data_IF_752525927399
#
_entry.id   IF_752525927399
#
_cell.length_a   1.000
_cell.length_b   1.000
_cell.length_c   1.000
_cell.angle_alpha   90.00
_cell.angle_beta   90.00
_cell.angle_gamma   90.00
#
_symmetry.space_group_name_H-M   'P 1'
#
loop_
_entity.id
_entity.type
_entity.pdbx_description
1 polymer ?
#
# COMPACT_ATOMS: atom_id res chain seq x y z
N UNK A 1 -20.30 8.49 -6.11
CA UNK A 1 -21.41 7.51 -6.59
C UNK A 1 -21.06 6.97 -7.42
N UNK A 2 -20.85 5.79 -7.55
CA UNK A 2 -20.31 4.53 -8.33
C UNK A 2 -21.45 3.77 -9.22
N UNK A 3 -22.51 4.68 -9.78
CA UNK A 3 -23.81 4.01 -10.32
C UNK A 3 -24.53 4.32 -11.70
N UNK A 4 -24.40 3.85 -12.29
CA UNK A 4 -25.10 4.58 -13.93
C UNK A 4 -26.67 5.28 -13.61
N UNK A 5 -27.26 5.14 -12.15
CA UNK A 5 -28.28 6.01 -12.32
C UNK A 5 -28.32 7.74 -12.06
N UNK A 6 -28.93 8.17 -12.38
CA UNK A 6 -29.31 9.74 -12.50
C UNK A 6 -29.14 10.08 -10.78
N UNK A 7 -28.37 11.05 -10.38
CA UNK A 7 -27.81 11.77 -9.13
C UNK A 7 -29.07 12.29 -8.55
N UNK A 8 -29.25 12.15 -7.31
CA UNK A 8 -30.61 12.07 -6.54
C UNK A 8 -30.33 13.73 -6.32
N UNK A 9 -29.38 14.41 -5.95
CA UNK A 9 -28.52 15.50 -6.08
C UNK A 9 -27.55 15.85 -6.57
N UNK A 10 -27.59 17.20 -7.39
CA UNK A 10 -26.55 16.99 -8.51
C UNK A 10 -25.43 18.24 -8.16
N UNK A 11 -25.71 18.71 -7.36
CA UNK A 11 -24.82 19.64 -6.54
C UNK A 11 -23.16 19.43 -6.75
N UNK A 12 -22.94 18.00 -6.44
CA UNK A 12 -21.26 17.57 -6.30
C UNK A 12 -21.05 17.27 -7.58
N UNK A 13 -21.73 17.09 -8.52
CA UNK A 13 -21.67 16.69 -9.70
C UNK A 13 -19.92 16.38 -10.16
N UNK A 14 -20.05 17.59 -10.69
CA UNK A 14 -18.10 17.77 -10.95
C UNK A 14 -17.48 16.92 -10.02
N UNK A 15 -17.66 17.11 -8.65
CA UNK A 15 -16.42 16.54 -7.53
C UNK A 15 -16.60 14.75 -7.86
N UNK A 16 -17.84 14.33 -7.85
CA UNK A 16 -18.04 12.84 -8.19
C UNK A 16 -17.71 12.15 -9.37
N UNK A 17 -17.76 12.88 -10.34
CA UNK A 17 -16.52 12.71 -11.67
C UNK A 17 -15.49 12.97 -11.61
N UNK A 18 -14.85 13.84 -11.45
CA UNK A 18 -13.03 13.61 -10.72
C UNK A 18 -12.95 12.73 -9.91
N UNK A 19 -13.31 12.34 -8.69
CA UNK A 19 -12.81 11.58 -8.03
C UNK A 19 -13.15 9.56 -8.86
N UNK A 20 -14.05 9.75 -9.33
CA UNK A 20 -14.47 8.71 -10.42
C UNK A 20 -13.22 8.30 -11.06
N UNK A 21 -12.88 9.28 -11.80
CA UNK A 21 -11.56 9.23 -13.00
C UNK A 21 -10.57 9.23 -12.63
N UNK A 22 -9.69 9.83 -11.32
CA UNK A 22 -8.94 9.94 -10.16
C UNK A 22 -8.99 8.14 -9.74
N UNK A 23 -9.52 7.59 -9.28
CA UNK A 23 -9.56 6.47 -9.45
C UNK A 23 -9.74 5.16 -10.35
N UNK A 24 -10.19 5.88 -11.72
CA UNK A 24 -10.13 4.62 -12.73
C UNK A 24 -8.72 4.80 -13.43
N UNK A 25 -8.50 6.33 -13.37
CA UNK A 25 -6.51 5.99 -13.36
C UNK A 25 -5.86 4.80 -12.83
N UNK A 26 -6.39 5.26 -11.32
CA UNK A 26 -5.54 3.86 -10.62
C UNK A 26 -5.52 2.49 -10.54
N UNK A 27 -6.91 2.62 -10.90
CA UNK A 27 -7.07 1.03 -11.54
C UNK A 27 -6.76 0.50 -12.67
N UNK A 28 -6.56 1.30 -13.39
CA UNK A 28 -5.78 1.12 -14.76
C UNK A 28 -4.54 1.15 -15.00
N UNK A 29 -3.77 1.47 -13.39
CA UNK A 29 -2.88 1.69 -13.91
C UNK A 29 -2.24 0.53 -13.21
N UNK A 30 -2.66 -0.27 -12.41
CA UNK A 30 -2.39 -1.44 -11.49
C UNK A 30 -1.55 -2.74 -12.38
N UNK A 31 -2.31 -3.15 -13.92
CA UNK A 31 -1.09 -3.79 -14.38
C UNK A 31 0.38 -3.08 -14.21
N UNK A 32 0.45 -2.25 -14.95
CA UNK A 32 2.20 -1.86 -14.94
C UNK A 32 2.54 -1.79 -13.58
N UNK A 33 1.84 -1.25 -12.69
CA UNK A 33 2.93 -1.43 -11.25
C UNK A 33 2.82 -2.62 -10.70
N UNK A 34 2.68 -3.61 -11.32
CA UNK A 34 1.99 -5.25 -10.66
C UNK A 34 3.89 -5.44 -10.01
N UNK A 35 4.94 -5.35 -10.87
CA UNK A 35 6.44 -5.57 -10.63
C UNK A 35 6.62 -4.54 -8.85
N UNK A 36 6.63 -3.50 -9.08
CA UNK A 36 6.76 -2.73 -8.07
C UNK A 36 5.96 -3.31 -6.63
N UNK A 37 4.75 -3.34 -7.04
CA UNK A 37 3.41 -3.75 -5.75
C UNK A 37 4.60 -5.66 -5.15
N UNK A 38 4.93 -6.41 -6.17
CA UNK A 38 5.40 -7.35 -5.43
C UNK A 38 6.39 -7.24 -4.80
N UNK A 39 7.49 -6.38 -5.44
CA UNK A 39 8.29 -6.31 -4.59
C UNK A 39 8.50 -5.60 -3.62
N UNK A 40 7.67 -4.49 -3.15
CA UNK A 40 7.15 -4.23 -2.37
C UNK A 40 6.49 -5.27 -0.92
N UNK A 41 5.99 -5.76 -1.48
CA UNK A 41 5.52 -6.84 -0.37
C UNK A 41 6.68 -8.24 0.27
N UNK A 42 7.11 -8.17 -1.06
CA UNK A 42 8.72 -8.76 -0.81
C UNK A 42 9.17 -8.39 0.62
N UNK A 43 9.49 -7.34 0.42
CA UNK A 43 10.56 -6.35 1.31
C UNK A 43 9.73 -6.67 2.73
N UNK A 44 8.38 -6.36 2.70
CA UNK A 44 7.43 -6.13 4.07
C UNK A 44 7.60 -7.72 4.20
N UNK A 45 7.73 -8.93 3.34
CA UNK A 45 7.07 -10.15 4.11
C UNK A 45 8.92 -10.48 4.83
N UNK A 46 10.11 -10.33 4.07
CA UNK A 46 11.86 -10.45 4.45
C UNK A 46 11.55 -10.01 6.10
N UNK A 47 10.66 -8.47 5.99
CA UNK A 47 11.34 -7.84 7.21
C UNK A 47 10.25 -8.59 8.17
N UNK A 48 9.23 -8.76 8.39
CA UNK A 48 8.16 -9.87 8.90
C UNK A 48 8.63 -11.40 9.52
N UNK A 49 9.71 -11.91 8.60
CA UNK A 49 10.03 -12.91 8.58
C UNK A 49 11.19 -13.19 9.55
N UNK A 50 11.68 -11.73 9.27
CA UNK A 50 13.36 -11.46 10.31
C UNK A 50 12.79 -11.32 11.42
N UNK A 51 11.71 -10.17 11.79
CA UNK A 51 11.21 -10.51 12.83
C UNK A 51 11.13 -11.38 13.88
N UNK A 52 9.61 -12.52 13.11
CA UNK A 52 9.17 -13.90 13.20
C UNK A 52 10.73 -14.60 13.88
N UNK A 53 11.53 -14.92 13.28
CA UNK A 53 13.06 -15.19 13.27
C UNK A 53 13.66 -14.84 14.45
N UNK A 54 13.88 -13.89 15.19
CA UNK A 54 13.86 -12.90 16.40
C UNK A 54 13.09 -13.76 17.81
N UNK A 55 11.69 -13.38 17.63
CA UNK A 55 10.90 -13.63 17.99
C UNK A 55 10.88 -15.44 18.64
N UNK A 56 10.99 -16.11 17.75
CA UNK A 56 11.21 -17.36 17.96
C UNK A 56 12.34 -17.98 18.32
N UNK A 57 13.62 -17.13 18.10
CA UNK A 57 14.89 -17.46 18.78
C UNK A 57 15.33 -17.14 20.12
N UNK A 58 14.40 -16.00 20.63
CA UNK A 58 14.42 -15.61 22.24
C UNK A 58 13.39 -16.46 22.72
N UNK A 59 12.17 -16.79 22.45
CA UNK A 59 11.39 -17.97 23.13
C UNK A 59 12.50 -19.29 23.48
N UNK A 60 13.11 -19.61 22.04
CA UNK A 60 13.96 -20.93 22.24
C UNK A 60 15.50 -20.75 23.09
N UNK A 61 15.78 -19.76 23.42
CA UNK A 61 16.99 -18.96 24.49
C UNK A 61 15.92 -19.49 25.79
N UNK A 62 15.03 -18.97 26.23
CA UNK A 62 14.77 -18.60 27.43
C UNK A 62 13.71 -20.15 28.19
N UNK A 63 13.95 -21.23 27.32
CA UNK A 63 13.19 -22.09 27.55
C UNK A 63 14.48 -23.28 28.02
N UNK A 64 13.98 -23.60 29.09
CA UNK A 64 14.61 -24.45 29.99
C UNK A 64 14.57 -26.19 29.47
N UNK A 65 15.71 -26.97 29.75
CA UNK A 65 16.14 -28.17 29.08
C UNK A 65 15.35 -29.48 29.41
N UNK A 66 15.19 -29.20 30.47
CA UNK A 66 14.83 -30.59 30.95
C UNK A 66 13.21 -30.38 32.16
N UNK A 67 13.39 -28.96 33.07
CA UNK A 67 12.14 -29.17 33.58
C UNK A 67 11.46 -27.91 33.67
N UNK A 68 10.16 -27.81 34.26
CA UNK A 68 9.59 -26.49 34.22
C UNK A 68 8.97 -25.92 32.59
N UNK A 69 9.08 -26.96 31.94
CA UNK A 69 9.04 -25.84 29.97
C UNK A 69 7.37 -25.70 30.48
N UNK A 70 6.18 -26.13 31.04
CA UNK A 70 5.54 -25.89 30.62
C UNK A 70 4.67 -24.14 30.87
N UNK A 71 5.31 -24.45 32.74
CA UNK A 71 5.44 -22.79 33.47
C UNK A 71 6.36 -21.98 32.74
N UNK A 72 7.10 -22.06 32.42
CA UNK A 72 8.03 -21.14 31.62
C UNK A 72 7.41 -21.00 30.37
N UNK A 73 7.01 -22.08 29.74
CA UNK A 73 5.86 -21.47 28.59
C UNK A 73 5.26 -20.33 28.47
N UNK A 74 4.26 -20.57 29.88
CA UNK A 74 3.05 -19.91 30.14
C UNK A 74 3.32 -18.42 30.49
N UNK A 75 4.51 -18.39 31.17
CA UNK A 75 5.08 -17.16 31.39
C UNK A 75 5.61 -16.25 30.16
N UNK A 76 6.30 -16.87 29.24
CA UNK A 76 7.01 -16.34 28.10
C UNK A 76 6.10 -15.69 27.15
N UNK A 77 4.39 -16.46 26.92
CA UNK A 77 3.45 -16.32 26.23
C UNK A 77 2.70 -14.80 26.98
N UNK A 78 2.41 -15.00 28.27
CA UNK A 78 2.28 -13.62 29.06
C UNK A 78 2.78 -12.42 28.94
N UNK A 79 3.76 -12.63 28.93
CA UNK A 79 5.29 -11.48 28.71
C UNK A 79 5.93 -11.63 27.42
N UNK A 80 4.66 -11.58 26.40
CA UNK A 80 5.21 -11.53 25.00
C UNK A 80 5.19 -9.92 24.79
N UNK A 81 4.95 -9.01 25.25
CA UNK A 81 4.89 -7.39 24.34
C UNK A 81 5.98 -7.21 25.62
N UNK A 82 6.60 -7.54 26.49
CA UNK A 82 7.98 -6.93 27.04
C UNK A 82 9.62 -7.64 26.26
N UNK A 83 9.28 -9.05 25.50
CA UNK A 83 10.24 -9.75 24.81
C UNK A 83 9.90 -9.03 23.43
N UNK A 84 8.96 -8.40 22.86
CA UNK A 84 9.22 -7.33 21.65
C UNK A 84 9.81 -6.49 22.20
N UNK A 85 9.21 -5.72 23.22
CA UNK A 85 10.26 -4.51 23.19
C UNK A 85 11.14 -4.45 23.66
N UNK A 86 12.08 -5.68 23.93
CA UNK A 86 13.37 -6.36 24.54
C UNK A 86 14.06 -6.37 22.52
N UNK A 87 13.35 -7.40 21.34
CA UNK A 87 14.01 -7.21 20.42
C UNK A 87 13.92 -6.12 19.77
N UNK A 88 12.91 -4.95 19.96
CA UNK A 88 12.85 -3.59 18.66
C UNK A 88 14.17 -2.74 19.44
N UNK A 89 14.28 -2.79 20.47
CA UNK A 89 15.98 -2.06 21.27
C UNK A 89 17.19 -2.94 20.65
N UNK A 90 17.06 -4.05 20.83
CA UNK A 90 18.30 -4.99 20.68
C UNK A 90 19.03 -5.06 18.88
N UNK A 91 17.78 -4.75 18.20
CA UNK A 91 17.62 -5.21 16.46
C UNK A 91 17.22 -3.57 16.31
N UNK A 92 17.17 -2.64 16.55
CA UNK A 92 16.76 -1.70 15.80
C UNK A 92 15.46 -1.61 15.14
N UNK A 93 14.63 -2.93 15.25
CA UNK A 93 13.29 -2.76 14.80
C UNK A 93 12.08 -1.85 14.85
N UNK A 94 11.57 -1.52 13.73
CA UNK A 94 10.44 -0.99 13.92
C UNK A 94 9.03 -1.25 14.66
N UNK A 95 8.37 -0.81 15.60
CA UNK A 95 7.08 -1.60 16.23
C UNK A 95 6.05 -2.00 15.13
N UNK A 96 6.26 -1.18 13.88
CA UNK A 96 5.51 -1.54 12.88
C UNK A 96 5.91 -2.88 12.25
N UNK A 97 6.56 -3.60 12.19
CA UNK A 97 7.21 -4.84 11.48
C UNK A 97 6.80 -5.92 12.36
N UNK A 98 6.26 -5.65 13.78
CA UNK A 98 5.50 -6.89 14.67
C UNK A 98 4.34 -7.17 14.11
N UNK A 99 4.38 -8.52 14.68
CA UNK A 99 2.90 -8.98 14.11
C UNK A 99 2.08 -8.91 15.54
N UNK A 100 0.78 -8.82 15.31
CA UNK A 100 -0.11 -8.40 16.40
C UNK A 100 0.53 -9.87 17.44
N UNK A 101 0.42 -8.87 18.56
CA UNK A 101 0.50 -9.58 20.11
C UNK A 101 -0.27 -10.38 20.08
N UNK A 102 -1.48 -10.19 20.40
CA UNK A 102 -2.36 -11.12 20.61
C UNK A 102 -2.68 -12.34 19.87
N UNK A 103 -2.95 -11.99 18.44
CA UNK A 103 -2.50 -13.13 17.59
C UNK A 103 -1.18 -14.15 17.41
N UNK A 104 -0.53 -13.23 17.82
CA UNK A 104 0.90 -14.58 18.30
C UNK A 104 0.91 -15.04 19.91
N UNK A 105 0.17 -14.96 20.94
CA UNK A 105 -0.02 -15.46 21.61
C UNK A 105 -0.74 -16.38 21.73
N UNK A 106 -2.06 -16.12 21.11
CA UNK A 106 -3.19 -17.44 21.01
C UNK A 106 -2.31 -18.47 20.13
N UNK A 107 -1.77 -18.15 19.00
CA UNK A 107 -1.01 -19.18 18.18
C UNK A 107 0.23 -19.91 18.94
N UNK A 108 0.98 -19.17 19.80
CA UNK A 108 1.90 -19.98 20.22
C UNK A 108 1.35 -20.69 21.54
N UNK A 109 0.34 -20.56 22.32
CA UNK A 109 -0.57 -21.51 23.37
C UNK A 109 -0.35 -23.27 22.74
N UNK A 110 -0.35 -23.08 21.42
CA UNK A 110 -0.68 -24.47 20.86
C UNK A 110 1.16 -25.31 20.40
N UNK A 111 2.11 -24.40 20.23
CA UNK A 111 3.12 -24.77 19.68
C UNK A 111 4.10 -25.61 21.09
N UNK A 112 4.98 -26.12 20.58
CA UNK A 112 5.85 -27.15 21.23
C UNK A 112 7.51 -25.41 21.06
N UNK A 113 7.46 -24.86 22.18
CA UNK A 113 8.83 -24.19 22.32
C UNK A 113 10.12 -24.84 22.45
N UNK A 114 10.28 -26.30 22.87
CA UNK A 114 11.12 -26.80 22.71
C UNK A 114 12.00 -27.20 21.24
N UNK A 115 10.89 -27.42 20.08
CA UNK A 115 11.11 -27.63 18.59
C UNK A 115 12.16 -26.56 18.50
N UNK A 116 11.41 -25.21 18.67
CA UNK A 116 11.82 -24.19 18.15
C UNK A 116 13.22 -24.33 17.56
N UNK A 117 13.72 -23.52 16.45
CA UNK A 117 15.10 -23.34 16.40
C UNK A 117 16.16 -22.19 16.75
N UNK A 118 17.27 -22.11 17.14
CA UNK A 118 18.58 -21.78 17.63
C UNK A 118 18.21 -20.56 16.28
N UNK A 119 18.81 -19.26 16.80
CA UNK A 119 18.71 -18.31 15.80
C UNK A 119 20.22 -18.96 14.79
N UNK A 120 19.96 -18.56 13.31
CA UNK A 120 20.87 -19.07 12.33
C UNK A 120 21.09 -17.38 12.03
N UNK A 121 22.94 -17.44 12.23
CA UNK A 121 23.02 -15.76 11.60
C UNK A 121 23.23 -15.62 10.55
N UNK A 122 23.94 -16.91 9.82
CA UNK A 122 23.94 -16.73 8.26
C UNK A 122 23.11 -16.33 7.76
N UNK A 123 21.50 -16.78 7.72
CA UNK A 123 20.45 -16.81 6.86
C UNK A 123 19.94 -15.61 7.25
N UNK A 124 19.83 -15.06 8.75
CA UNK A 124 19.51 -13.17 8.49
C UNK A 124 20.24 -13.09 7.45
N UNK A 125 21.89 -12.77 7.67
CA UNK A 125 22.70 -11.68 6.76
C UNK A 125 22.27 -12.03 5.39
N UNK A 126 22.07 -13.23 4.97
CA UNK A 126 21.42 -13.44 3.20
C UNK A 126 20.64 -12.55 3.17
N UNK A 127 19.25 -12.45 4.60
CA UNK A 127 17.64 -11.67 4.01
C UNK A 127 18.25 -9.99 4.48
N UNK A 128 19.65 -9.93 5.12
CA UNK A 128 19.70 -8.47 5.41
C UNK A 128 20.56 -8.01 4.04
N UNK A 129 21.49 -8.72 3.36
CA UNK A 129 22.17 -8.76 2.12
C UNK A 129 21.21 -8.31 1.00
N UNK A 130 20.37 -9.00 1.13
CA UNK A 130 19.15 -9.23 -0.12
C UNK A 130 18.44 -7.48 -0.13
N UNK A 131 17.79 -7.31 1.11
CA UNK A 131 17.14 -6.00 1.68
C UNK A 131 17.91 -5.05 1.23
N UNK A 132 19.39 -4.88 1.86
CA UNK A 132 20.52 -3.52 1.43
C UNK A 132 20.87 -3.40 0.08
N UNK A 133 21.16 -4.97 -0.67
CA UNK A 133 21.67 -4.64 -1.96
C UNK A 133 21.13 -5.58 -3.30
N UNK A 134 20.16 -6.54 -2.90
CA UNK A 134 19.48 -6.99 -3.92
C UNK A 134 18.22 -6.55 -4.61
N UNK A 135 17.33 -6.01 -3.70
CA UNK A 135 16.15 -4.98 -3.68
C UNK A 135 16.76 -3.13 -4.61
N UNK A 136 17.85 -2.65 -4.07
CA UNK A 136 18.14 -1.88 -4.47
C UNK A 136 18.33 -2.02 -6.30
N UNK A 137 18.71 -3.20 -6.50
CA UNK A 137 19.48 -3.17 -8.21
C UNK A 137 17.84 -4.01 -8.88
N UNK A 138 17.16 -4.96 -8.20
CA UNK A 138 15.85 -4.78 -8.75
C UNK A 138 14.90 -3.67 -8.92
N UNK A 139 14.84 -2.42 -8.16
CA UNK A 139 14.26 -1.60 -8.27
C UNK A 139 14.63 -0.56 -9.22
N UNK A 140 15.60 -0.77 -9.80
CA UNK A 140 15.99 -0.23 -11.25
C UNK A 140 15.77 -0.96 -12.53
N UNK A 141 16.14 -2.27 -12.21
CA UNK A 141 15.38 -3.05 -13.03
C UNK A 141 13.88 -2.96 -13.44
N UNK A 142 13.52 -2.58 -12.74
CA UNK A 142 11.75 -2.62 -12.44
C UNK A 142 11.50 -1.51 -13.29
N UNK A 143 12.15 -0.62 -12.48
CA UNK A 143 11.94 0.71 -13.14
C UNK A 143 11.89 1.18 -15.05
N UNK A 144 12.68 0.28 -15.17
CA UNK A 144 13.51 0.29 -16.85
C UNK A 144 12.48 -0.58 -17.24
N UNK A 145 11.94 -1.83 -16.92
CA UNK A 145 10.75 -2.65 -17.20
C UNK A 145 10.02 -1.68 -17.82
N UNK A 146 9.25 -0.93 -16.88
CA UNK A 146 7.67 -0.42 -16.98
C UNK A 146 8.27 0.83 -17.90
N UNK A 147 9.45 1.20 -18.01
CA UNK A 147 9.39 2.54 -19.56
C UNK A 147 9.29 1.68 -20.66
N UNK A 148 9.44 1.01 -20.80
CA UNK A 148 9.72 -0.20 -21.91
C UNK A 148 8.52 -0.78 -22.32
N UNK A 149 7.69 -1.42 -21.35
CA UNK A 149 6.55 -1.86 -22.04
C UNK A 149 5.16 -0.93 -22.09
N UNK A 150 4.65 -1.19 -23.16
CA UNK A 150 3.69 -1.00 -23.63
C UNK A 150 2.65 -0.82 -22.91
N UNK A 151 1.55 0.46 -22.45
CA UNK A 151 0.36 0.55 -21.74
C UNK A 151 -0.52 -0.66 -21.62
N UNK A 152 -0.06 -1.29 -20.84
CA UNK A 152 -0.91 -2.46 -20.07
C UNK A 152 -1.94 -1.93 -19.54
N UNK A 153 -2.89 -0.97 -20.04
CA UNK A 153 -4.12 0.06 -19.15
C UNK A 153 -5.23 -1.13 -19.53
N UNK A 154 -5.84 -1.39 -18.58
CA UNK A 154 -7.12 -1.85 -18.29
C UNK A 154 -8.09 -1.33 -19.47
N UNK A 155 -8.79 -2.50 -20.46
CA UNK A 155 -9.46 -1.94 -21.60
C UNK A 155 -10.90 -2.45 -21.43
N UNK A 156 -11.82 -1.76 -21.48
CA UNK A 156 -13.35 -2.40 -21.77
C UNK A 156 -14.08 -1.90 -20.52
N UNK A 157 -15.51 -1.53 -20.31
CA UNK A 157 -16.06 -1.56 -19.62
C UNK A 157 -16.19 -0.22 -19.28
N UNK A 158 -16.62 0.30 -18.16
CA UNK A 158 -16.41 1.65 -17.45
C UNK A 158 -15.16 2.20 -17.62
N UNK A 159 -13.85 1.60 -18.10
CA UNK A 159 -12.81 2.08 -18.53
C UNK A 159 -13.19 2.56 -19.84
N UNK A 160 -13.90 2.27 -20.92
CA UNK A 160 -14.17 2.54 -22.25
C UNK A 160 -14.95 3.51 -22.61
N UNK A 161 -14.20 5.24 -22.46
CA UNK A 161 -15.50 6.47 -22.84
C UNK A 161 -15.58 6.99 -22.01
N UNK A 162 -15.18 7.36 -20.59
CA UNK A 162 -15.37 8.43 -19.75
C UNK A 162 -14.53 9.78 -19.79
N UNK A 163 -13.95 9.50 -20.99
CA UNK A 163 -13.63 10.83 -21.58
C UNK A 163 -14.79 11.38 -22.53
N UNK A 164 -15.73 11.80 -21.60
CA UNK A 164 -17.07 12.90 -21.61
C UNK A 164 -17.36 13.27 -23.64
N UNK A 165 -18.07 12.12 -23.91
CA UNK A 165 -18.77 12.48 -24.91
C UNK A 165 -17.89 13.05 -26.00
N UNK A 166 -18.90 13.27 -27.49
CA UNK A 166 -18.23 13.99 -28.15
C UNK A 166 -17.60 15.60 -28.02
N UNK A 167 -18.25 15.83 -27.04
CA UNK A 167 -18.05 17.20 -26.56
C UNK A 167 -17.33 17.20 -25.20
N UNK A 168 -16.23 17.73 -25.20
CA UNK A 168 -15.04 18.09 -23.94
C UNK A 168 -15.76 18.65 -22.99
N UNK A 169 -15.56 18.28 -21.90
CA UNK A 169 -15.80 18.77 -20.54
C UNK A 169 -15.81 20.52 -20.34
N UNK A 170 -16.85 21.53 -20.11
CA UNK A 170 -16.79 22.73 -20.30
C UNK A 170 -16.41 23.65 -21.53
N UNK A 171 -16.49 22.93 -22.39
CA UNK A 171 -16.18 23.47 -23.55
C UNK A 171 -17.47 24.66 -24.44
N UNK A 172 -17.41 26.13 -24.25
CA UNK A 172 -18.36 26.93 -24.69
C UNK A 172 -19.03 27.47 -23.48
N UNK A 173 -19.76 27.06 -22.52
CA UNK A 173 -20.85 26.93 -21.51
C UNK A 173 -20.37 27.65 -20.35
N UNK A 174 -20.99 28.30 -19.42
CA UNK A 174 -20.89 28.85 -18.27
C UNK A 174 -19.81 30.08 -18.46
N UNK A 175 -18.58 29.94 -17.17
CA UNK A 175 -16.97 30.48 -17.19
C UNK A 175 -16.55 30.80 -18.33
N UNK A 176 -17.37 29.42 -19.21
CA UNK A 176 -16.21 29.15 -20.56
C UNK A 176 -16.66 29.92 -21.97
N UNK A 177 -17.80 30.72 -21.40
CA UNK A 177 -18.38 31.89 -22.69
C UNK A 177 -17.46 32.54 -23.06
N UNK A 178 -17.49 32.69 -24.23
CA UNK A 178 -16.08 33.92 -25.15
C UNK A 178 -14.47 33.08 -24.67
N UNK A 179 -14.05 32.15 -24.23
CA UNK A 179 -13.19 31.45 -23.99
C UNK A 179 -12.07 31.78 -25.41
N UNK A 180 -12.38 32.21 -26.02
CA UNK A 180 -12.00 31.83 -27.32
C UNK A 180 -11.97 33.51 -28.23
N UNK A 181 -13.31 33.91 -27.86
CA UNK A 181 -13.16 35.44 -27.94
C UNK A 181 -11.99 36.69 -27.85
N UNK A 182 -11.55 37.16 -28.41
CA UNK A 182 -10.45 38.40 -28.43
C UNK A 182 -10.91 39.54 -27.33
N UNK A 183 -12.32 39.97 -27.41
CA UNK A 183 -13.00 40.96 -26.62
C UNK A 183 -13.94 40.35 -25.60
N UNK A 184 -14.19 41.32 -24.49
CA UNK A 184 -14.84 40.99 -23.70
C UNK A 184 -16.62 41.24 -24.01
N UNK A 185 -16.69 39.53 -24.20
CA UNK A 185 -18.61 39.15 -24.35
C UNK A 185 -19.52 40.18 -24.28
N UNK A 186 -19.62 41.04 -23.50
CA UNK A 186 -20.55 41.97 -22.86
C UNK A 186 -20.32 43.32 -23.46
N UNK A 187 -19.37 43.79 -24.29
CA UNK A 187 -18.77 44.73 -24.66
C UNK A 187 -19.41 45.19 -25.83
N UNK A 188 -20.38 44.63 -26.95
CA UNK A 188 -21.09 44.64 -27.83
C UNK A 188 -22.28 45.02 -27.07
N UNK A 189 -23.17 45.43 -25.94
CA UNK A 189 -24.38 45.29 -25.38
C UNK A 189 -23.98 46.59 -24.57
N UNK A 190 -22.54 46.90 -23.79
CA UNK A 190 -22.59 47.91 -22.99
C UNK A 190 -23.18 48.78 -23.14
N UNK A 191 -23.12 49.65 -24.61
CA UNK A 191 -24.20 50.97 -24.56
C UNK A 191 -25.42 50.91 -24.31
N UNK A 192 -26.15 49.79 -24.65
CA UNK A 192 -27.44 49.71 -24.01
C UNK A 192 -27.87 49.34 -22.41
N UNK A 193 -26.87 48.65 -21.75
CA UNK A 193 -26.88 48.71 -20.17
C UNK A 193 -26.45 49.77 -19.58
N UNK A 194 -25.62 50.46 -19.84
CA UNK A 194 -25.38 52.15 -19.66
C UNK A 194 -26.45 53.09 -19.86
N UNK A 195 -27.09 53.49 -20.16
CA UNK A 195 -28.20 53.83 -20.59
C UNK A 195 -29.84 53.35 -19.20
#
# INVERSE_FOLDING_TARGET
SFWSHPLLIPDNRKLFEAEEQDLFKDIQSLPRNAALRKLNDLIKRARLAKVHAYIISSLKKEMPNVFGKESKKKELVNNLGEIYQKIEREHQISPGDFPSLRKMQELLQTQDFSKFQALKPKLLDTVDDMLANDIARLMVMVRQEESLMPSQAVKGGAFDGTMNGPFGHGYGEGAGEGIDDVEWVVGKDKPTYDE
#
